data_IF_280525138544
#
_entry.id   IF_280525138544
#
_cell.length_a   1.000
_cell.length_b   1.000
_cell.length_c   1.000
_cell.angle_alpha   90.00
_cell.angle_beta   90.00
_cell.angle_gamma   90.00
#
_symmetry.space_group_name_H-M   'P 1'
#
loop_
_entity.id
_entity.type
_entity.pdbx_description
1 polymer ?
#
# COMPACT_ATOMS: atom_id res chain seq x y z
N UNK A 1 36.97 12.96 5.88
CA UNK A 1 36.64 13.74 6.33
C UNK A 1 34.73 13.80 5.93
N UNK A 2 33.89 13.21 6.60
CA UNK A 2 32.43 12.86 6.50
C UNK A 2 31.76 14.36 6.79
N UNK A 3 31.27 15.33 5.47
CA UNK A 3 30.75 15.83 5.32
C UNK A 3 29.10 16.15 6.17
N UNK A 4 28.97 17.00 7.19
CA UNK A 4 28.13 17.55 7.96
C UNK A 4 26.62 17.22 7.18
N UNK A 5 26.58 17.24 6.28
CA UNK A 5 25.09 17.40 5.10
C UNK A 5 25.03 16.05 5.04
N UNK A 6 25.24 15.15 5.47
CA UNK A 6 24.41 13.24 5.38
C UNK A 6 23.12 13.66 5.70
N UNK A 7 22.36 14.25 7.11
CA UNK A 7 21.44 13.87 7.51
C UNK A 7 20.24 15.32 7.00
N UNK A 8 21.01 16.13 6.44
CA UNK A 8 20.19 17.11 5.72
C UNK A 8 19.80 16.33 4.08
N UNK A 9 21.45 15.51 3.40
CA UNK A 9 20.75 15.10 2.32
C UNK A 9 19.52 13.60 2.28
N UNK A 10 19.72 13.41 3.70
CA UNK A 10 18.62 12.12 4.27
C UNK A 10 17.32 12.35 4.15
N UNK A 11 17.37 13.86 4.91
CA UNK A 11 16.02 14.63 5.24
C UNK A 11 15.21 15.02 3.67
N UNK A 12 16.29 15.74 2.64
CA UNK A 12 15.65 16.06 1.59
C UNK A 12 15.07 15.15 0.60
N UNK A 13 15.34 13.85 0.97
CA UNK A 13 15.22 12.53 0.20
C UNK A 13 14.03 11.85 0.18
N UNK A 14 13.52 11.74 2.19
CA UNK A 14 12.37 11.83 3.00
C UNK A 14 11.31 13.12 1.97
N UNK A 15 11.31 14.11 2.65
CA UNK A 15 10.55 15.25 2.53
C UNK A 15 9.77 15.26 0.66
N UNK A 16 11.20 14.98 -0.33
CA UNK A 16 10.62 14.35 -1.59
C UNK A 16 9.86 13.27 -1.93
N UNK A 17 10.67 12.14 -1.56
CA UNK A 17 9.78 10.91 -1.25
C UNK A 17 8.10 10.97 -1.31
N UNK A 18 7.03 12.04 0.49
CA UNK A 18 6.44 11.62 0.46
C UNK A 18 6.08 12.58 -0.25
N UNK A 19 6.61 13.58 -1.20
CA UNK A 19 5.84 14.58 -1.80
C UNK A 19 5.55 13.89 -3.10
N UNK A 20 6.33 13.25 -3.74
CA UNK A 20 6.09 12.19 -5.11
C UNK A 20 4.77 11.53 -4.75
N UNK A 21 5.15 10.74 -3.34
CA UNK A 21 4.61 9.69 -3.06
C UNK A 21 2.41 9.73 -3.61
N UNK A 22 2.70 10.90 -2.77
CA UNK A 22 1.11 11.89 -2.66
C UNK A 22 0.68 12.49 -4.03
N UNK A 23 1.56 12.88 -5.24
CA UNK A 23 1.27 13.69 -5.84
C UNK A 23 1.21 13.18 -7.25
N UNK A 24 2.32 12.46 -7.34
CA UNK A 24 2.41 12.39 -9.00
C UNK A 24 2.78 10.83 -9.18
N UNK A 25 4.22 9.91 -8.64
CA UNK A 25 4.29 9.02 -8.89
C UNK A 25 5.13 8.18 -7.18
N UNK A 26 4.14 7.37 -7.15
CA UNK A 26 4.26 6.82 -6.17
C UNK A 26 5.59 5.74 -6.01
N UNK A 27 5.91 5.41 -7.61
CA UNK A 27 7.43 3.97 -7.26
C UNK A 27 8.57 5.34 -7.22
N UNK A 28 8.48 6.15 -7.99
CA UNK A 28 9.43 6.72 -7.36
C UNK A 28 9.50 7.41 -6.09
N UNK A 29 8.67 8.22 -5.62
CA UNK A 29 8.10 8.31 -4.19
C UNK A 29 8.97 7.14 -3.43
N UNK A 30 8.52 5.86 -3.43
CA UNK A 30 8.81 4.50 -2.65
C UNK A 30 10.72 5.00 -2.83
N UNK A 31 10.94 4.95 -4.21
CA UNK A 31 12.60 5.19 -4.36
C UNK A 31 12.85 6.38 -4.01
N UNK A 32 12.54 7.14 -3.45
CA UNK A 32 13.56 8.51 -3.10
C UNK A 32 13.19 8.22 -1.06
N UNK A 33 12.43 6.86 -0.76
CA UNK A 33 12.03 7.23 1.13
C UNK A 33 13.22 6.10 0.92
N UNK A 34 13.38 4.88 -0.02
CA UNK A 34 14.05 3.92 0.21
C UNK A 34 15.86 4.51 0.41
N UNK A 35 15.84 5.88 -0.33
CA UNK A 35 17.65 6.52 -0.35
C UNK A 35 17.85 7.00 1.21
N UNK A 36 16.42 8.29 1.35
CA UNK A 36 16.80 8.53 3.13
C UNK A 36 17.00 7.51 3.86
N UNK A 37 16.69 6.29 3.72
CA UNK A 37 16.56 5.31 4.68
C UNK A 37 17.90 4.94 4.35
N UNK A 38 18.39 4.80 3.44
CA UNK A 38 20.22 4.03 3.32
C UNK A 38 20.75 5.22 4.56
N UNK A 39 20.83 6.96 4.21
CA UNK A 39 21.58 7.51 4.79
C UNK A 39 21.02 7.75 6.22
N UNK A 40 20.13 7.69 6.35
CA UNK A 40 19.72 7.49 7.93
C UNK A 40 20.51 6.04 8.48
N UNK A 41 20.18 4.84 7.94
CA UNK A 41 21.12 3.86 7.94
C UNK A 41 22.43 4.15 8.70
N UNK A 42 23.25 4.64 7.85
CA UNK A 42 24.62 4.51 7.61
C UNK A 42 25.20 5.86 9.11
N UNK A 43 24.32 6.86 9.35
CA UNK A 43 24.48 7.90 10.44
C UNK A 43 23.86 7.30 11.24
N UNK A 44 22.80 6.08 11.37
CA UNK A 44 22.85 5.55 12.97
C UNK A 44 21.30 6.25 13.84
N UNK A 45 20.89 7.07 12.57
CA UNK A 45 20.28 7.92 12.96
C UNK A 45 18.65 7.49 13.25
N UNK A 46 18.57 6.39 14.32
CA UNK A 46 17.27 5.86 14.74
C UNK A 46 15.94 6.47 14.78
N UNK A 47 15.62 7.74 15.19
CA UNK A 47 14.12 8.37 14.87
C UNK A 47 13.73 8.16 13.75
N UNK A 48 14.61 8.81 12.51
CA UNK A 48 14.67 9.35 11.29
C UNK A 48 14.19 7.61 10.51
N UNK A 49 15.38 6.86 10.76
CA UNK A 49 14.67 5.42 10.38
C UNK A 49 13.49 5.20 10.79
N UNK A 50 12.98 5.04 11.92
CA UNK A 50 11.60 4.64 12.28
C UNK A 50 10.65 5.23 11.58
N UNK A 51 10.93 6.79 11.13
CA UNK A 51 9.99 7.74 10.33
C UNK A 51 9.94 6.86 9.07
N UNK A 52 11.15 6.80 8.46
CA UNK A 52 11.35 6.29 7.03
C UNK A 52 10.73 5.31 6.94
N UNK A 53 10.99 4.23 7.80
CA UNK A 53 9.75 3.15 7.79
C UNK A 53 8.75 3.11 7.64
N UNK A 54 7.92 3.78 8.67
CA UNK A 54 6.42 4.63 8.38
C UNK A 54 6.15 4.45 7.61
N UNK A 55 6.41 5.87 6.89
CA UNK A 55 6.09 6.54 5.65
C UNK A 55 6.29 4.79 4.02
N UNK A 56 7.53 4.54 4.22
CA UNK A 56 7.68 3.10 3.32
C UNK A 56 6.50 2.03 3.66
N UNK A 57 6.07 1.90 4.84
CA UNK A 57 4.96 1.09 5.31
C UNK A 57 3.39 1.23 4.84
N UNK A 58 3.44 2.91 4.63
CA UNK A 58 2.18 3.70 4.85
C UNK A 58 2.15 3.53 3.52
N UNK A 59 3.11 3.37 2.24
CA UNK A 59 3.00 3.51 0.57
C UNK A 59 2.92 2.10 0.37
N UNK A 60 3.66 1.48 0.92
CA UNK A 60 3.17 -0.13 0.61
C UNK A 60 1.54 -0.49 0.79
N UNK A 61 1.45 0.10 1.69
CA UNK A 61 0.09 -0.27 2.76
C UNK A 61 -0.66 0.40 0.99
N UNK A 62 -1.11 1.72 0.93
CA UNK A 62 -1.78 2.66 -0.26
C UNK A 62 -1.52 1.76 -1.33
N UNK A 63 -0.66 1.26 -1.76
CA UNK A 63 -0.62 1.05 -3.05
C UNK A 63 -0.55 1.78 -3.91
N UNK A 64 -0.22 1.51 -5.68
CA UNK A 64 -0.57 2.12 -6.92
C UNK A 64 -1.64 2.01 -6.85
N UNK A 65 -2.36 3.12 -7.18
CA UNK A 65 -3.71 2.94 -7.68
C UNK A 65 -3.76 2.74 -9.09
N UNK A 66 -3.53 1.70 -9.30
CA UNK A 66 -3.72 1.21 -10.97
C UNK A 66 -5.51 1.15 -11.22
N UNK A 67 -5.79 1.96 -12.31
CA UNK A 67 -7.28 1.37 -12.79
C UNK A 67 -6.58 0.37 -13.57
N UNK A 68 -7.19 -0.41 -12.78
CA UNK A 68 -6.57 -1.83 -13.87
C UNK A 68 -7.86 -2.31 -14.69
N UNK A 69 -7.57 -2.61 -15.65
CA UNK A 69 -8.50 -2.85 -16.83
C UNK A 69 -8.17 -4.21 -16.72
N UNK A 70 -9.55 -4.96 -16.76
CA UNK A 70 -9.76 -6.66 -17.07
C UNK A 70 -8.97 -8.10 -16.00
N UNK A 71 -7.27 -8.21 -16.47
CA UNK A 71 -7.28 -8.80 -16.36
C UNK A 71 -6.13 -9.04 -15.29
N UNK A 72 -5.50 -7.75 -14.91
CA UNK A 72 -4.72 -7.76 -13.82
C UNK A 72 -5.23 -7.29 -12.53
N UNK A 73 -6.33 -6.95 -12.44
CA UNK A 73 -7.06 -6.59 -11.21
C UNK A 73 -6.86 -7.04 -10.20
N UNK A 74 -6.73 -8.26 -9.85
CA UNK A 74 -6.04 -9.52 -8.37
C UNK A 74 -4.62 -9.28 -8.47
N UNK A 75 -4.24 -8.80 -9.46
CA UNK A 75 -2.40 -8.65 -9.50
C UNK A 75 -1.26 -7.76 -8.63
N UNK A 76 -2.38 -6.47 -8.51
CA UNK A 76 -2.10 -5.69 -7.65
C UNK A 76 -2.77 -5.08 -6.35
N UNK A 77 -3.66 -6.59 -5.57
CA UNK A 77 -3.65 -7.20 -4.48
C UNK A 77 -2.82 -7.57 -3.58
N UNK A 78 -3.07 -7.93 -1.64
CA UNK A 78 -2.07 -8.43 -0.97
C UNK A 78 -2.75 -9.71 -1.10
N UNK A 79 -2.05 -10.99 -0.42
CA UNK A 79 -2.94 -12.21 -0.27
C UNK A 79 -4.38 -11.56 0.40
N UNK A 80 -4.29 -11.42 1.08
CA UNK A 80 -5.60 -11.29 2.63
C UNK A 80 -6.31 -10.07 1.64
N UNK A 81 -6.09 -9.39 1.09
CA UNK A 81 -6.91 -8.41 -0.22
C UNK A 81 -7.27 -9.23 -1.28
N UNK A 82 -6.88 -10.39 -1.99
CA UNK A 82 -7.46 -10.61 -2.82
C UNK A 82 -8.30 -12.29 -2.38
N UNK A 83 -7.79 -12.86 -1.06
CA UNK A 83 -8.70 -13.41 -0.65
C UNK A 83 -9.74 -12.65 0.20
N UNK A 84 -10.27 -11.98 0.02
CA UNK A 84 -11.57 -11.20 0.70
C UNK A 84 -12.36 -10.75 -0.89
N UNK A 85 -11.21 -10.10 -1.76
CA UNK A 85 -12.17 -10.19 -2.60
C UNK A 85 -12.88 -11.06 -3.80
N UNK A 86 -12.22 -12.56 -3.64
CA UNK A 86 -12.88 -13.54 -3.95
C UNK A 86 -14.14 -14.20 -3.55
N UNK A 87 -14.13 -14.01 -1.62
CA UNK A 87 -14.88 -13.85 -0.98
C UNK A 87 -16.27 -12.97 -1.62
N UNK A 88 -15.97 -11.89 -1.78
CA UNK A 88 -16.88 -10.93 -2.01
C UNK A 88 -17.78 -11.12 -3.56
N UNK A 89 -17.04 -11.41 -4.13
CA UNK A 89 -17.32 -12.32 -5.90
C UNK A 89 -18.36 -13.89 -5.13
N UNK A 90 -17.83 -14.21 -4.57
CA UNK A 90 -18.82 -14.87 -4.20
C UNK A 90 -20.35 -15.22 -3.28
N UNK A 91 -20.22 -13.86 -2.93
CA UNK A 91 -21.51 -12.64 -1.93
C UNK A 91 -21.31 -13.27 -0.56
N UNK A 92 -20.11 -13.50 0.26
CA UNK A 92 -20.30 -13.36 1.66
C UNK A 92 -20.16 -12.24 2.01
N UNK A 93 -21.14 -12.54 3.47
CA UNK A 93 -21.04 -10.77 4.43
C UNK A 93 -19.73 -10.72 4.92
N UNK A 94 -19.22 -9.54 5.13
CA UNK A 94 -17.58 -9.47 5.92
C UNK A 94 -18.00 -10.27 7.17
N UNK A 95 -18.73 -10.69 8.04
CA UNK A 95 -19.04 -11.72 8.91
C UNK A 95 -18.72 -12.98 8.77
N UNK A 96 -19.06 -13.67 7.55
CA UNK A 96 -18.81 -14.68 6.97
C UNK A 96 -17.44 -14.78 6.54
N UNK A 97 -16.65 -13.80 5.62
CA UNK A 97 -15.30 -13.26 5.53
C UNK A 97 -14.36 -13.14 6.57
N UNK A 98 -14.86 -12.42 7.99
CA UNK A 98 -14.16 -13.00 9.15
C UNK A 98 -14.50 -13.76 9.18
N UNK A 99 -14.70 -14.69 9.80
CA UNK A 99 -15.19 -16.18 10.05
C UNK A 99 -14.20 -17.15 9.21
N UNK A 100 -14.41 -17.05 8.07
CA UNK A 100 -13.85 -18.32 7.09
C UNK A 100 -12.00 -17.62 6.79
N UNK A 101 -11.85 -16.62 7.47
CA UNK A 101 -10.61 -16.03 7.23
C UNK A 101 -9.38 -16.18 8.77
N UNK A 102 -10.54 -15.83 9.82
CA UNK A 102 -10.11 -16.15 11.33
C UNK A 102 -9.64 -14.76 11.53
N UNK A 103 -10.66 -13.07 10.91
CA UNK A 103 -10.23 -12.32 10.81
C UNK A 103 -11.57 -11.67 11.65
N UNK A 104 -11.26 -10.62 12.41
CA UNK A 104 -11.95 -9.33 13.07
C UNK A 104 -13.23 -8.90 11.67
N UNK A 105 -13.78 -8.66 11.80
CA UNK A 105 -14.80 -7.83 10.97
C UNK A 105 -14.16 -6.82 10.46
N UNK A 106 -13.54 -5.67 11.35
CA UNK A 106 -13.13 -4.41 11.50
C UNK A 106 -11.96 -4.70 10.55
N UNK A 107 -11.09 -5.94 10.68
CA UNK A 107 -10.17 -6.22 9.46
C UNK A 107 -10.55 -6.19 8.33
N UNK A 108 -11.55 -7.12 7.88
CA UNK A 108 -12.44 -7.19 6.71
C UNK A 108 -12.70 -6.08 5.86
N UNK A 109 -13.39 -5.35 6.97
CA UNK A 109 -13.58 -3.81 6.24
C UNK A 109 -12.32 -3.00 6.00
N UNK A 110 -11.42 -2.80 6.51
CA UNK A 110 -10.04 -2.20 6.86
C UNK A 110 -9.56 -2.80 4.84
N UNK A 111 -9.77 -4.16 5.41
CA UNK A 111 -9.05 -4.72 3.74
C UNK A 111 -10.04 -4.53 2.67
N UNK A 112 -10.82 -4.43 2.67
CA UNK A 112 -12.47 -3.81 1.56
C UNK A 112 -11.45 -2.70 1.04
N UNK A 113 -11.74 -1.61 2.04
CA UNK A 113 -11.21 -0.17 1.57
C UNK A 113 -10.00 0.38 1.24
N UNK A 114 -9.02 -0.59 1.32
CA UNK A 114 -7.90 -0.68 0.48
C UNK A 114 -7.71 -1.33 -0.70
N UNK A 115 -8.73 -2.48 -0.55
CA UNK A 115 -9.10 -3.23 -1.84
C UNK A 115 -9.70 -2.31 -2.78
N UNK A 116 -11.01 -1.64 -2.44
CA UNK A 116 -11.44 -0.29 -3.23
C UNK A 116 -10.63 0.20 -3.60
N UNK A 117 -9.67 1.09 -2.79
CA UNK A 117 -8.54 2.13 -3.26
C UNK A 117 -7.73 1.42 -4.43
N UNK A 118 -7.16 0.71 -4.30
CA UNK A 118 -6.38 -0.27 -5.09
C UNK A 118 -6.80 -0.92 -6.23
N UNK A 119 -8.06 -1.21 -6.57
CA UNK A 119 -8.50 -1.15 -8.08
C UNK A 119 -9.25 -0.01 -8.60
N UNK A 120 -9.26 0.80 -7.42
CA UNK A 120 -10.22 2.04 -7.87
C UNK A 120 -11.90 2.39 -8.61
N UNK A 121 -12.05 1.58 -7.48
CA UNK A 121 -14.06 1.41 -7.09
C UNK A 121 -14.32 1.62 -6.46
N UNK A 122 -15.91 1.69 -6.17
CA UNK A 122 -15.91 2.96 -5.36
C UNK A 122 -17.42 1.72 -4.72
N UNK A 123 -17.55 0.37 -5.07
CA UNK A 123 -18.33 -0.28 -4.92
C UNK A 123 -18.18 -1.85 -4.71
N UNK A 124 -18.52 -2.66 -3.62
CA UNK A 124 -18.62 -4.13 -3.53
C UNK A 124 -18.70 -4.88 -4.57
N UNK A 125 -19.90 -4.35 -5.01
CA UNK A 125 -19.95 -4.98 -6.45
C UNK A 125 -19.00 -5.10 -8.09
N UNK A 126 -18.75 -3.71 -7.74
CA UNK A 126 -17.46 -3.27 -8.77
C UNK A 126 -16.38 -4.48 -8.50
N UNK A 127 -15.71 -4.67 -7.05
CA UNK A 127 -14.93 -5.27 -6.66
C UNK A 127 -15.26 -6.83 -7.09
N UNK A 128 -16.77 -7.59 -6.77
CA UNK A 128 -17.14 -8.75 -7.32
C UNK A 128 -16.63 -8.72 -9.12
N UNK A 129 -17.51 -7.72 -9.28
CA UNK A 129 -17.56 -7.84 -11.18
C UNK A 129 -16.15 -8.07 -11.69
N UNK A 130 -14.79 -7.52 -11.33
CA UNK A 130 -13.69 -7.24 -11.69
C UNK A 130 -13.31 -8.72 -11.07
N UNK A 131 -12.95 -9.49 -9.84
CA UNK A 131 -12.59 -10.42 -9.51
C UNK A 131 -13.40 -11.75 -10.17
N UNK A 132 -14.47 -12.00 -10.66
CA UNK A 132 -15.14 -12.33 -11.71
C UNK A 132 -14.51 -12.56 -13.20
N UNK A 133 -14.19 -11.27 -12.97
CA UNK A 133 -13.40 -11.39 -14.64
C UNK A 133 -12.38 -11.90 -15.06
N UNK A 134 -11.81 -11.85 -14.06
CA UNK A 134 -10.16 -12.15 -13.89
C UNK A 134 -9.87 -13.79 -13.69
N UNK A 135 -10.89 -14.52 -14.06
CA UNK A 135 -10.70 -16.10 -14.04
C UNK A 135 -10.70 -17.00 -15.36
#
# INVERSE_FOLDING_TARGET
QALPYRLEEGRAWLELGMLRARRDDPARGRADLLRARRVFAKAEAKPWLARTQAELQRLDRDGPVRRTSGDDALGVLSDVERRVAVLVAEGATNREIAARLFLSTKTVEAALTRTFRKLGVRSRVDVARLAVSGR
#
